data_IF_454861197293
#
_entry.id   IF_454861197293
#
_cell.length_a   1.000
_cell.length_b   1.000
_cell.length_c   1.000
_cell.angle_alpha   90.00
_cell.angle_beta   90.00
_cell.angle_gamma   90.00
#
_symmetry.space_group_name_H-M   'P 1'
#
loop_
_entity.id
_entity.type
_entity.pdbx_description
1 polymer ?
#
# COMPACT_ATOMS: atom_id res chain seq x y z
N UNK A 1 3.05 29.61 28.41
CA UNK A 1 2.05 28.33 28.23
C UNK A 1 1.88 27.20 29.55
N UNK A 2 0.41 26.80 29.67
CA UNK A 2 0.80 25.75 30.69
C UNK A 2 1.44 24.40 29.83
N UNK A 3 1.44 23.52 30.91
CA UNK A 3 1.50 22.71 30.17
C UNK A 3 0.77 21.76 29.59
N UNK A 4 -0.65 21.71 29.99
CA UNK A 4 -2.08 21.52 29.27
C UNK A 4 -1.81 21.94 27.71
N UNK A 5 -1.62 22.74 27.92
CA UNK A 5 -1.55 24.17 26.16
C UNK A 5 -0.37 23.18 25.32
N UNK A 6 0.97 23.24 26.16
CA UNK A 6 2.13 22.33 25.24
C UNK A 6 1.93 20.87 24.76
N UNK A 7 0.83 20.36 25.77
CA UNK A 7 0.81 19.02 25.67
C UNK A 7 -0.29 19.22 24.05
N UNK A 8 -1.51 19.55 24.24
CA UNK A 8 -2.51 19.79 23.42
C UNK A 8 -2.41 20.56 22.38
N UNK A 9 -1.21 21.58 21.92
CA UNK A 9 -0.60 21.40 20.92
C UNK A 9 0.40 20.49 20.09
N UNK A 10 0.91 19.86 20.87
CA UNK A 10 1.43 18.41 20.48
C UNK A 10 0.67 17.32 19.73
N UNK A 11 -0.37 17.04 20.57
CA UNK A 11 -1.20 16.46 19.85
C UNK A 11 -1.96 16.80 19.02
N UNK A 12 -2.22 18.19 18.85
CA UNK A 12 -3.06 18.40 17.54
C UNK A 12 -1.84 18.21 16.09
N UNK A 13 -0.73 18.39 16.30
CA UNK A 13 0.40 18.36 15.18
C UNK A 13 0.97 16.75 14.96
N UNK A 14 0.83 15.77 16.11
CA UNK A 14 0.22 14.74 15.71
C UNK A 14 -0.64 14.19 14.82
N UNK A 15 -1.67 14.63 15.16
CA UNK A 15 -2.97 14.19 14.43
C UNK A 15 -2.97 14.51 13.60
N UNK A 16 -2.48 16.13 13.40
CA UNK A 16 -2.39 16.68 11.83
C UNK A 16 -1.58 15.88 10.74
N UNK A 17 -0.14 15.74 11.29
CA UNK A 17 0.61 14.75 10.31
C UNK A 17 -0.06 13.35 9.81
N UNK A 18 -0.60 12.57 10.95
CA UNK A 18 -1.50 11.24 11.01
C UNK A 18 -2.93 11.78 9.75
N UNK A 19 -3.04 12.62 9.84
CA UNK A 19 -4.66 12.77 8.74
C UNK A 19 -3.80 13.27 7.24
N UNK A 20 -2.70 13.73 7.28
CA UNK A 20 -1.73 14.56 6.01
C UNK A 20 -1.20 12.85 5.34
N UNK A 21 -0.85 12.14 6.61
CA UNK A 21 -0.19 10.79 5.63
C UNK A 21 -1.49 9.88 5.20
N UNK A 22 -2.58 9.62 6.31
CA UNK A 22 -3.24 8.94 5.15
C UNK A 22 -4.40 9.60 4.51
N UNK A 23 -4.66 10.84 4.19
CA UNK A 23 -4.99 11.95 2.99
C UNK A 23 -3.61 11.47 1.60
N UNK A 24 -2.66 11.48 2.33
CA UNK A 24 -1.63 11.17 0.84
C UNK A 24 -1.56 9.86 0.75
N UNK A 25 -2.09 9.06 1.26
CA UNK A 25 -1.95 7.68 1.20
C UNK A 25 -3.78 7.11 0.06
N UNK A 26 -4.76 7.35 1.24
CA UNK A 26 -5.76 7.29 0.68
C UNK A 26 -6.69 8.05 0.17
N UNK A 27 -7.08 8.44 -0.71
CA UNK A 27 -7.71 9.97 -1.26
C UNK A 27 -9.46 9.54 -1.26
N UNK A 28 -9.98 10.29 -0.78
CA UNK A 28 -11.79 10.59 -0.98
C UNK A 28 -12.32 9.81 -1.76
N UNK A 29 -13.50 8.34 -1.52
CA UNK A 29 -13.83 7.53 -2.11
C UNK A 29 -12.81 6.43 -1.88
N UNK A 30 -12.11 6.10 -0.76
CA UNK A 30 -11.38 5.05 -0.43
C UNK A 30 -12.08 3.66 0.52
N UNK A 31 -12.31 2.82 -0.36
CA UNK A 31 -13.35 1.45 0.44
C UNK A 31 -12.39 1.27 1.67
N UNK A 32 -13.35 1.20 2.71
CA UNK A 32 -12.74 0.73 4.48
C UNK A 32 -13.91 0.21 4.82
N UNK A 33 -13.50 -0.76 6.21
CA UNK A 33 -14.36 -1.21 7.40
C UNK A 33 -13.92 -0.30 8.35
N UNK A 34 -15.00 0.68 8.59
CA UNK A 34 -15.54 1.37 9.72
C UNK A 34 -15.85 1.04 11.06
N UNK A 35 -15.78 1.28 12.06
CA UNK A 35 -16.07 0.85 13.33
C UNK A 35 -16.67 2.25 14.19
N UNK A 36 -17.72 2.94 13.96
CA UNK A 36 -17.96 4.47 14.70
C UNK A 36 -18.23 4.29 16.16
N UNK A 37 -18.50 3.19 16.08
CA UNK A 37 -18.35 3.46 17.97
C UNK A 37 -17.13 2.83 18.48
N UNK A 38 -17.17 1.69 19.01
CA UNK A 38 -15.62 0.89 19.09
C UNK A 38 -15.51 -0.33 18.16
N UNK A 39 -13.94 -0.34 17.88
CA UNK A 39 -13.60 -1.57 17.45
C UNK A 39 -13.78 -3.26 18.05
N UNK A 40 -14.32 -3.85 17.22
CA UNK A 40 -14.30 -5.34 18.16
C UNK A 40 -13.71 -5.88 19.03
N UNK A 41 -12.06 -6.07 19.16
CA UNK A 41 -11.15 -6.10 19.76
C UNK A 41 -11.08 -5.33 21.31
N UNK A 42 -11.86 -4.09 21.47
CA UNK A 42 -11.86 -3.42 22.38
C UNK A 42 -12.47 -3.81 23.64
N UNK A 43 -11.81 -3.80 25.10
CA UNK A 43 -12.20 -4.36 26.38
C UNK A 43 -13.94 -4.44 26.54
N UNK A 44 -14.21 -3.25 26.06
CA UNK A 44 -15.98 -3.50 26.37
C UNK A 44 -16.74 -3.90 25.45
N UNK A 45 -16.13 -4.01 23.93
CA UNK A 45 -17.02 -5.06 22.84
C UNK A 45 -16.72 -6.34 23.10
N UNK A 46 -15.98 -7.05 23.66
CA UNK A 46 -15.60 -8.17 23.72
C UNK A 46 -16.30 -8.47 25.25
N UNK A 47 -16.80 -8.09 26.08
CA UNK A 47 -17.72 -7.92 26.94
C UNK A 47 -18.89 -7.74 26.42
N UNK A 48 -19.34 -7.15 25.79
CA UNK A 48 -20.44 -6.79 25.34
C UNK A 48 -21.16 -7.95 24.57
N UNK A 49 -20.64 -8.39 23.72
CA UNK A 49 -20.57 -9.91 22.78
C UNK A 49 -20.49 -11.26 23.82
N UNK A 50 -19.95 -11.28 25.11
CA UNK A 50 -20.32 -12.74 25.61
C UNK A 50 -21.19 -12.25 26.28
N UNK A 51 -21.75 -11.22 26.95
CA UNK A 51 -22.69 -11.18 27.21
C UNK A 51 -23.98 -11.42 26.44
N UNK A 52 -24.31 -10.30 25.13
CA UNK A 52 -25.02 -11.27 23.89
C UNK A 52 -25.40 -12.56 24.10
N UNK A 53 -24.07 -12.64 23.90
CA UNK A 53 -24.28 -14.43 23.54
C UNK A 53 -24.79 -15.67 24.58
N UNK A 54 -24.86 -15.10 25.48
CA UNK A 54 -25.53 -15.67 26.54
C UNK A 54 -26.74 -15.06 27.14
N UNK A 55 -27.43 -13.89 25.92
CA UNK A 55 -28.92 -13.30 25.93
C UNK A 55 -29.28 -12.67 27.03
N UNK A 56 -27.72 -11.54 27.25
CA UNK A 56 -28.14 -10.26 28.48
C UNK A 56 -27.80 -9.06 26.97
N UNK A 57 -28.30 -8.67 26.25
CA UNK A 57 -27.75 -7.21 25.94
C UNK A 57 -28.85 -6.49 26.67
N UNK A 58 -27.98 -4.88 26.50
CA UNK A 58 -28.60 -3.52 27.41
C UNK A 58 -29.57 -2.61 26.68
N UNK A 59 -28.85 -3.05 25.33
CA UNK A 59 -29.59 -2.16 24.17
C UNK A 59 -29.76 -2.78 22.50
N UNK A 60 -30.12 -2.80 21.78
CA UNK A 60 -30.15 -3.11 20.96
C UNK A 60 -29.61 -2.61 19.71
N UNK A 61 -28.74 -1.75 19.94
CA UNK A 61 -27.49 -0.71 19.16
C UNK A 61 -26.39 -1.57 19.89
N UNK A 62 -25.59 -2.39 18.52
CA UNK A 62 -24.03 -2.99 18.76
C UNK A 62 -23.04 -1.89 18.88
N UNK A 63 -23.01 -1.76 19.69
CA UNK A 63 -21.35 -0.77 20.46
C UNK A 63 -20.09 -1.17 18.56
N UNK A 64 -20.44 -1.97 18.16
CA UNK A 64 -19.24 -2.86 17.33
C UNK A 64 -19.66 -2.63 16.05
N UNK A 65 -20.98 -1.84 15.69
CA UNK A 65 -21.60 -1.64 14.37
C UNK A 65 -20.34 -1.46 13.08
N UNK A 66 -20.37 -2.45 12.34
CA UNK A 66 -19.28 -2.37 11.35
C UNK A 66 -20.13 -1.96 10.28
N UNK A 67 -19.59 -1.03 9.21
CA UNK A 67 -19.98 -0.49 8.10
C UNK A 67 -18.58 -0.82 7.24
N UNK A 68 -18.96 -1.40 5.84
CA UNK A 68 -18.68 -1.74 4.82
C UNK A 68 -18.77 -0.52 3.78
N UNK A 69 -17.77 0.64 3.63
CA UNK A 69 -17.66 1.96 2.96
C UNK A 69 -17.20 2.29 2.50
N UNK A 70 -17.23 3.77 2.02
CA UNK A 70 -16.01 4.24 1.28
C UNK A 70 -15.95 5.83 2.22
N UNK A 71 -14.61 6.07 1.99
CA UNK A 71 -14.58 7.54 2.40
C UNK A 71 -15.07 9.02 1.69
N UNK A 72 -15.55 10.25 2.82
CA UNK A 72 -16.75 10.50 1.83
C UNK A 72 -16.10 12.00 1.97
N UNK A 73 -14.55 12.38 2.73
CA UNK A 73 -13.88 13.21 3.01
C UNK A 73 -12.49 12.95 3.29
N UNK A 74 -11.74 14.05 2.75
CA UNK A 74 -9.92 13.82 3.65
C UNK A 74 -10.31 14.12 5.12
N UNK A 75 -9.48 13.06 5.63
CA UNK A 75 -9.50 12.56 7.35
C UNK A 75 -8.80 14.73 7.59
N UNK A 76 -8.82 14.86 9.21
CA UNK A 76 -8.68 16.29 9.61
C UNK A 76 -9.06 15.62 11.20
N UNK A 77 -8.68 16.60 11.70
CA UNK A 77 -7.79 16.71 13.50
C UNK A 77 -9.09 17.02 14.10
N UNK A 78 -9.88 16.50 14.84
CA UNK A 78 -10.53 17.07 15.85
C UNK A 78 -10.21 18.06 16.79
N UNK A 79 -10.29 18.64 17.92
CA UNK A 79 -10.39 19.95 19.02
C UNK A 79 -9.18 19.10 19.83
N UNK A 80 -9.64 18.24 20.56
CA UNK A 80 -8.62 17.47 21.04
C UNK A 80 -7.05 16.58 20.41
N UNK A 81 -7.19 16.52 18.81
CA UNK A 81 -5.94 16.13 17.89
C UNK A 81 -6.03 14.72 17.30
N UNK A 82 -7.27 13.97 17.91
CA UNK A 82 -7.35 12.58 17.13
C UNK A 82 -7.94 12.85 15.45
N UNK A 83 -6.95 12.61 14.80
CA UNK A 83 -7.24 12.67 13.30
C UNK A 83 -8.86 11.37 12.82
N UNK A 84 -9.59 12.22 12.58
CA UNK A 84 -11.15 11.44 12.25
C UNK A 84 -11.02 11.33 10.66
N UNK A 85 -11.86 10.45 9.51
CA UNK A 85 -12.32 10.60 8.41
C UNK A 85 -14.18 10.20 8.49
N UNK A 86 -14.49 11.09 7.56
CA UNK A 86 -15.97 10.79 7.27
C UNK A 86 -16.25 9.67 6.67
N UNK A 87 -17.41 8.63 6.16
CA UNK A 87 -17.47 7.58 5.38
C UNK A 87 -19.10 7.88 5.38
N UNK A 88 -19.55 7.13 3.75
CA UNK A 88 -20.80 7.12 3.50
C UNK A 88 -21.70 6.51 4.48
N UNK A 89 -22.76 6.66 4.91
CA UNK A 89 -23.46 6.07 5.96
C UNK A 89 -23.48 6.44 7.27
N UNK A 90 -22.88 7.03 7.80
CA UNK A 90 -22.50 7.65 8.98
C UNK A 90 -22.41 8.75 8.86
N UNK A 91 -23.03 9.74 9.82
CA UNK A 91 -22.58 11.08 10.47
C UNK A 91 -21.69 11.44 11.01
N UNK A 92 -20.86 12.56 10.92
CA UNK A 92 -19.85 12.94 11.73
C UNK A 92 -18.53 12.01 11.36
N UNK A 93 -17.19 12.11 11.83
CA UNK A 93 -15.94 11.68 11.99
C UNK A 93 -15.82 11.03 12.75
N UNK A 94 -15.06 9.48 12.39
CA UNK A 94 -14.52 8.58 12.47
C UNK A 94 -13.22 8.37 12.59
N UNK A 95 -12.69 8.21 13.85
CA UNK A 95 -11.42 8.07 14.20
C UNK A 95 -10.17 7.46 13.84
N UNK A 96 -9.70 7.52 13.08
CA UNK A 96 -8.73 6.91 11.78
C UNK A 96 -8.08 5.72 12.77
N UNK A 97 -7.90 5.59 13.86
CA UNK A 97 -7.30 4.06 14.52
C UNK A 97 -9.22 3.15 14.89
N UNK A 98 -10.05 3.37 13.86
CA UNK A 98 -11.72 2.64 13.95
C UNK A 98 -11.82 2.67 12.47
N UNK A 99 -10.66 2.75 11.61
CA UNK A 99 -10.70 2.60 10.02
C UNK A 99 -9.95 1.80 9.61
N UNK A 100 -10.38 0.58 9.63
CA UNK A 100 -9.31 -0.23 8.35
C UNK A 100 -9.39 -0.08 7.16
N UNK A 101 -8.14 -0.01 6.17
CA UNK A 101 -8.58 -0.24 4.85
C UNK A 101 -9.22 -1.58 3.92
N UNK A 102 -10.64 -1.19 3.11
CA UNK A 102 -10.97 -2.85 2.35
C UNK A 102 -10.01 -3.45 1.79
N UNK A 103 -9.80 -4.81 1.97
CA UNK A 103 -8.59 -4.96 1.05
C UNK A 103 -9.82 -5.19 -0.71
N UNK A 104 -8.86 -5.43 -1.69
CA UNK A 104 -8.98 -5.35 -3.05
C UNK A 104 -10.19 -6.46 -3.23
N UNK A 105 -11.56 -6.67 -3.65
CA UNK A 105 -12.30 -8.28 -4.62
C UNK A 105 -11.29 -8.99 -4.74
N UNK A 106 -11.07 -10.23 -5.43
CA UNK A 106 -10.77 -10.65 -6.46
C UNK A 106 -11.59 -11.29 -7.52
N UNK A 107 -12.60 -10.94 -8.32
CA UNK A 107 -13.87 -11.23 -9.04
C UNK A 107 -12.50 -12.39 -10.11
N UNK A 108 -13.17 -13.82 -9.80
CA UNK A 108 -13.02 -14.70 -10.72
C UNK A 108 -13.57 -14.48 -11.88
N UNK A 109 -12.36 -14.90 -13.05
CA UNK A 109 -12.82 -14.41 -14.48
C UNK A 109 -14.38 -15.58 -14.64
N UNK A 110 -15.47 -15.10 -15.65
CA UNK A 110 -16.41 -16.11 -15.37
C UNK A 110 -16.95 -15.98 -16.95
N UNK A 111 -16.67 -17.92 -17.08
CA UNK A 111 -16.76 -18.09 -18.47
C UNK A 111 -18.45 -18.78 -18.93
N UNK A 112 -18.78 -17.82 -19.48
CA UNK A 112 -20.80 -18.36 -20.03
C UNK A 112 -20.12 -19.03 -21.34
N UNK A 113 -21.42 -20.60 -21.68
CA UNK A 113 -21.60 -20.29 -23.11
C UNK A 113 -23.01 -20.12 -23.50
N UNK A 114 -23.23 -19.75 -24.97
CA UNK A 114 -24.58 -19.40 -25.55
C UNK A 114 -24.97 -21.07 -25.69
N UNK A 115 -26.67 -20.99 -26.08
CA UNK A 115 -27.20 -21.88 -27.23
C UNK A 115 -26.33 -22.78 -27.96
N UNK A 116 -25.35 -22.13 -29.08
CA UNK A 116 -24.49 -22.70 -30.06
C UNK A 116 -23.02 -23.54 -29.27
N UNK A 117 -22.94 -23.22 -28.12
CA UNK A 117 -21.51 -23.84 -27.50
C UNK A 117 -20.69 -22.59 -27.21
N UNK A 118 -20.81 -21.86 -27.74
CA UNK A 118 -20.22 -20.16 -27.90
C UNK A 118 -19.88 -19.76 -26.82
N UNK A 119 -18.29 -19.83 -26.37
CA UNK A 119 -17.62 -19.78 -25.09
C UNK A 119 -17.35 -18.37 -24.92
N UNK A 120 -18.37 -17.26 -23.74
CA UNK A 120 -17.71 -15.80 -23.62
C UNK A 120 -17.20 -15.94 -21.86
N UNK A 121 -16.13 -15.22 -22.24
CA UNK A 121 -15.02 -14.80 -20.79
C UNK A 121 -15.81 -13.18 -20.43
N UNK A 122 -16.22 -13.16 -19.52
CA UNK A 122 -16.46 -12.15 -18.86
C UNK A 122 -15.28 -11.79 -17.53
N UNK A 123 -14.35 -10.80 -18.16
CA UNK A 123 -13.49 -10.68 -16.90
C UNK A 123 -13.01 -9.31 -16.27
N UNK A 124 -13.08 -9.14 -15.19
CA UNK A 124 -12.95 -8.33 -14.05
C UNK A 124 -12.11 -7.67 -14.31
N UNK A 125 -11.79 -6.18 -14.74
CA UNK A 125 -10.53 -5.85 -14.54
C UNK A 125 -9.76 -5.58 -13.89
N UNK A 126 -8.24 -6.13 -13.53
CA UNK A 126 -7.49 -6.00 -12.17
C UNK A 126 -6.41 -4.80 -11.98
N UNK A 127 -6.16 -4.39 -11.06
CA UNK A 127 -5.27 -3.69 -11.30
C UNK A 127 -3.85 -4.46 -10.65
N UNK A 128 -2.88 -3.78 -11.49
CA UNK A 128 -1.31 -4.42 -11.16
C UNK A 128 -0.55 -2.67 -10.53
N UNK A 129 0.61 -3.23 -9.71
CA UNK A 129 1.04 -2.33 -9.10
C UNK A 129 2.07 -1.99 -9.94
N UNK A 130 1.90 -0.33 -10.02
CA UNK A 130 2.72 0.48 -10.61
C UNK A 130 4.15 0.20 -10.93
N UNK A 131 4.84 -0.07 -9.83
CA UNK A 131 6.07 -0.70 -9.33
C UNK A 131 6.65 -2.51 -9.90
N UNK A 132 5.89 -3.18 -9.58
CA UNK A 132 6.28 -4.49 -9.37
C UNK A 132 5.58 -5.04 -10.72
N UNK A 133 4.70 -4.66 -11.12
CA UNK A 133 3.34 -5.66 -11.65
C UNK A 133 2.79 -6.53 -11.40
N UNK A 134 2.60 -6.79 -10.01
CA UNK A 134 2.14 -7.61 -9.29
C UNK A 134 0.31 -7.24 -9.31
N UNK A 135 -0.56 -8.23 -9.17
CA UNK A 135 -2.00 -8.46 -9.40
C UNK A 135 -2.21 -8.11 -7.67
N UNK A 136 -3.28 -6.76 -7.73
CA UNK A 136 -3.34 -6.51 -6.45
C UNK A 136 -4.69 -6.43 -6.23
N UNK A 137 -5.67 -7.03 -7.22
CA UNK A 137 -7.16 -7.34 -7.10
C UNK A 137 -8.19 -7.00 -8.67
N UNK A 138 -9.28 -6.32 -8.02
CA UNK A 138 -9.82 -5.93 -8.87
C UNK A 138 -9.48 -4.39 -9.12
N UNK A 139 -9.96 -3.82 -10.31
CA UNK A 139 -9.41 -2.32 -10.36
C UNK A 139 -10.69 -1.79 -9.92
N UNK A 140 -10.98 -0.90 -9.25
CA UNK A 140 -12.55 0.24 -9.64
C UNK A 140 -12.57 1.44 -9.42
N UNK A 141 -12.59 2.77 -9.22
CA UNK A 141 -13.15 3.79 -9.86
C UNK A 141 -11.66 4.77 -8.58
N UNK A 142 -11.61 4.28 -7.50
CA UNK A 142 -10.80 4.34 -6.68
C UNK A 142 -9.62 4.95 -7.58
N UNK A 143 -8.99 4.31 -8.35
CA UNK A 143 -7.53 4.01 -8.88
C UNK A 143 -7.54 5.07 -10.18
N UNK A 144 -8.83 5.68 -10.54
CA UNK A 144 -8.82 6.75 -11.83
C UNK A 144 -8.95 8.63 -10.99
N UNK A 145 -7.21 8.75 -11.00
CA UNK A 145 -8.12 10.08 -10.91
C UNK A 145 -8.68 10.72 -11.62
N UNK A 146 -8.81 12.33 -11.20
CA UNK A 146 -9.47 13.43 -11.80
C UNK A 146 -9.61 13.71 -13.21
N UNK A 147 -8.36 12.99 -13.89
CA UNK A 147 -7.50 13.06 -15.04
C UNK A 147 -7.68 11.61 -16.30
N UNK A 148 -8.42 10.60 -15.49
CA UNK A 148 -8.86 9.94 -16.02
C UNK A 148 -7.18 8.45 -15.74
N UNK A 149 -5.98 9.34 -15.49
CA UNK A 149 -5.19 8.54 -14.93
C UNK A 149 -4.93 7.36 -13.94
N UNK A 150 -4.47 6.26 -14.11
CA UNK A 150 -4.15 4.96 -13.33
C UNK A 150 -3.51 5.88 -11.83
N UNK A 151 -3.76 5.90 -10.70
CA UNK A 151 -3.01 6.05 -9.72
C UNK A 151 -2.13 5.76 -9.36
N UNK A 152 -1.13 5.44 -8.26
CA UNK A 152 -0.03 5.08 -7.85
C UNK A 152 -0.25 4.13 -6.94
N UNK A 153 -0.74 2.81 -7.15
CA UNK A 153 -1.12 1.65 -5.82
C UNK A 153 0.18 1.07 -5.04
N UNK A 154 1.63 1.59 -5.52
CA UNK A 154 2.56 0.86 -4.53
C UNK A 154 2.52 0.97 -3.58
N UNK A 155 1.73 1.49 -2.51
CA UNK A 155 1.77 1.48 -1.44
C UNK A 155 0.53 0.47 -0.79
N UNK A 156 -0.45 -0.05 -1.70
CA UNK A 156 -1.33 -1.55 -1.20
C UNK A 156 -0.48 -2.74 -1.73
N UNK A 157 0.89 -2.73 -2.50
CA UNK A 157 1.45 -3.66 -3.07
C UNK A 157 2.56 -3.94 -1.88
N UNK A 158 2.35 -5.47 -1.11
CA UNK A 158 3.45 -5.72 0.11
C UNK A 158 4.83 -6.06 -0.47
N UNK A 159 5.13 -5.91 -1.91
CA UNK A 159 6.38 -5.95 -2.83
C UNK A 159 7.14 -4.86 -2.84
N UNK A 160 6.11 -3.74 -3.19
CA UNK A 160 6.62 -2.33 -3.06
C UNK A 160 6.18 -1.38 -2.05
N UNK A 161 5.65 -1.43 -1.03
CA UNK A 161 5.45 -1.05 0.03
C UNK A 161 6.75 -0.36 0.61
N UNK A 162 7.75 -1.02 1.03
CA UNK A 162 8.66 -1.00 1.77
C UNK A 162 9.46 -0.47 0.60
N UNK A 163 9.49 -0.17 -0.54
CA UNK A 163 10.30 0.19 -1.30
C UNK A 163 9.79 1.93 -1.28
N UNK A 164 8.43 2.10 -1.12
CA UNK A 164 7.88 3.80 -0.66
C UNK A 164 8.43 4.48 -0.12
N UNK A 165 8.90 3.80 1.51
CA UNK A 165 9.26 3.74 2.80
C UNK A 165 10.86 4.63 2.68
N UNK A 166 11.65 3.78 1.51
CA UNK A 166 12.81 4.34 1.23
C UNK A 166 13.00 5.03 0.50
N UNK A 167 11.84 5.25 -0.79
CA UNK A 167 11.97 7.06 -1.20
C UNK A 167 11.66 7.78 -0.11
N UNK A 168 10.40 7.81 0.71
CA UNK A 168 10.46 8.42 1.45
C UNK A 168 11.77 9.24 2.59
N UNK A 169 12.19 7.99 2.72
CA UNK A 169 13.50 8.40 3.66
C UNK A 169 14.85 9.10 2.78
N UNK A 170 14.74 9.75 1.41
CA UNK A 170 15.27 9.77 0.32
C UNK A 170 16.05 9.19 -0.99
N UNK A 171 15.94 7.71 -0.39
CA UNK A 171 16.53 6.58 -1.21
C UNK A 171 16.00 6.80 -2.80
N UNK A 172 16.41 6.34 -3.73
CA UNK A 172 15.92 6.21 -5.18
C UNK A 172 16.20 4.75 -5.55
N UNK A 173 15.06 4.50 -5.90
CA UNK A 173 15.19 2.66 -6.32
C UNK A 173 14.62 2.82 -7.11
N UNK A 174 15.10 1.37 -8.36
CA UNK A 174 14.96 1.31 -9.38
C UNK A 174 14.94 -0.43 -9.71
N UNK A 175 14.23 -1.19 -10.44
CA UNK A 175 13.55 -2.23 -10.63
C UNK A 175 14.25 -2.69 -11.90
N UNK A 176 15.72 -3.53 -12.01
CA UNK A 176 16.53 -4.00 -12.90
C UNK A 176 15.85 -4.90 -13.63
N UNK A 177 15.66 -4.61 -14.97
CA UNK A 177 15.36 -4.95 -16.18
C UNK A 177 15.81 -5.23 -17.12
N UNK A 178 16.12 -5.22 -18.11
CA UNK A 178 16.55 -5.78 -19.27
C UNK A 178 16.27 -4.36 -20.12
N UNK A 179 15.87 -3.69 -20.18
CA UNK A 179 15.49 -2.66 -20.97
C UNK A 179 16.14 -1.13 -20.27
N UNK A 180 16.10 -1.26 -19.01
CA UNK A 180 16.96 -0.14 -18.21
C UNK A 180 17.92 -0.74 -17.27
N UNK A 181 18.65 -1.70 -18.11
CA UNK A 181 20.05 -1.57 -16.92
C UNK A 181 21.47 -0.61 -17.48
N UNK A 182 21.06 -0.23 -19.15
CA UNK A 182 22.06 0.93 -19.69
C UNK A 182 21.98 1.81 -18.64
N UNK A 183 20.48 2.68 -18.07
CA UNK A 183 20.40 3.62 -17.30
C UNK A 183 20.81 3.65 -15.88
N UNK A 184 20.46 2.38 -15.51
CA UNK A 184 21.32 2.09 -13.79
C UNK A 184 22.99 2.29 -14.16
N UNK A 185 23.08 0.93 -15.00
CA UNK A 185 24.98 1.19 -14.91
C UNK A 185 25.24 2.96 -15.03
N UNK A 186 24.50 3.72 -15.78
CA UNK A 186 25.04 5.16 -15.91
C UNK A 186 24.92 5.71 -14.51
N UNK A 187 24.03 5.30 -14.11
CA UNK A 187 23.46 6.16 -12.54
C UNK A 187 24.72 5.52 -11.61
N UNK A 188 25.15 4.63 -12.03
CA UNK A 188 26.13 3.98 -10.63
C UNK A 188 27.45 4.51 -11.43
N UNK A 189 27.64 4.77 -12.66
CA UNK A 189 29.21 5.48 -12.76
C UNK A 189 29.16 6.77 -12.41
N UNK A 190 28.45 7.50 -12.93
CA UNK A 190 28.14 8.77 -12.26
C UNK A 190 28.41 8.95 -10.32
N UNK A 191 28.41 7.79 -9.96
CA UNK A 191 28.88 8.26 -8.63
C UNK A 191 30.24 7.36 -8.63
N UNK A 192 30.88 7.65 -9.47
CA UNK A 192 32.26 6.76 -8.86
C UNK A 192 32.21 5.74 -8.75
N UNK A 193 31.46 4.75 -9.20
CA UNK A 193 31.29 3.46 -8.79
C UNK A 193 31.14 2.41 -9.68
N UNK A 194 31.94 1.49 -9.99
CA UNK A 194 32.05 0.55 -11.16
C UNK A 194 30.79 -0.41 -10.96
N UNK A 195 29.77 -0.65 -11.97
CA UNK A 195 29.40 -0.97 -12.24
C UNK A 195 29.21 -2.00 -13.87
N UNK A 196 28.64 -3.24 -13.95
CA UNK A 196 28.87 -4.23 -15.60
C UNK A 196 27.88 -5.35 -14.98
N UNK A 197 27.14 -5.42 -16.44
CA UNK A 197 26.28 -7.07 -15.95
C UNK A 197 26.78 -8.23 -15.41
N UNK A 198 25.86 -8.42 -14.69
CA UNK A 198 26.22 -10.06 -14.19
C UNK A 198 25.98 -11.25 -15.48
N UNK A 199 26.66 -12.21 -15.54
CA UNK A 199 26.70 -12.67 -16.55
C UNK A 199 26.34 -14.40 -15.80
N UNK A 200 25.74 -15.27 -16.13
CA UNK A 200 25.50 -16.39 -16.27
C UNK A 200 25.93 -17.64 -17.58
N UNK A 201 25.55 -18.67 -16.77
CA UNK A 201 25.42 -19.57 -17.93
C UNK A 201 23.88 -19.76 -17.78
N UNK A 202 23.18 -19.66 -18.83
CA UNK A 202 21.54 -19.94 -18.90
C UNK A 202 21.43 -21.03 -20.10
N UNK A 203 20.65 -21.98 -19.94
CA UNK A 203 21.22 -23.04 -21.18
C UNK A 203 22.16 -23.28 -21.78
N UNK A 204 23.12 -23.33 -21.39
CA UNK A 204 24.25 -23.74 -21.75
C UNK A 204 25.06 -22.68 -22.53
N UNK A 205 24.51 -21.19 -22.62
CA UNK A 205 25.01 -19.87 -23.15
C UNK A 205 25.35 -18.91 -22.40
N UNK A 206 26.11 -18.35 -22.07
CA UNK A 206 26.38 -17.24 -21.49
C UNK A 206 25.93 -16.43 -21.97
N UNK A 207 24.88 -15.59 -20.31
CA UNK A 207 23.77 -14.38 -20.30
C UNK A 207 23.80 -13.59 -19.66
N UNK A 208 23.55 -12.66 -20.24
CA UNK A 208 23.47 -11.06 -18.88
C UNK A 208 22.57 -11.69 -18.01
N UNK A 209 22.05 -11.61 -16.98
CA UNK A 209 21.19 -12.21 -15.79
C UNK A 209 20.71 -10.92 -14.98
N UNK A 210 21.50 -10.01 -14.86
CA UNK A 210 21.96 -8.99 -13.93
C UNK A 210 22.76 -7.70 -13.91
N UNK A 211 23.03 -6.68 -12.97
CA UNK A 211 23.44 -5.90 -12.36
C UNK A 211 24.88 -6.66 -11.44
N UNK A 212 25.98 -6.13 -11.67
CA UNK A 212 26.88 -5.91 -10.45
C UNK A 212 27.15 -4.63 -9.75
N UNK A 213 26.92 -4.03 -9.11
CA UNK A 213 27.79 -3.10 -8.67
C UNK A 213 28.76 -2.90 -7.58
N UNK A 214 30.19 -2.05 -7.68
CA UNK A 214 30.82 -2.50 -7.26
C UNK A 214 32.19 -3.83 -7.52
N UNK A 215 33.40 -3.42 -6.53
CA UNK A 215 34.43 -4.80 -6.96
C UNK A 215 34.63 -4.98 -6.21
N UNK A 216 35.26 -6.25 -6.02
CA UNK A 216 35.88 -7.72 -5.45
C UNK A 216 34.87 -7.68 -4.94
N UNK A 217 35.31 -8.39 -3.22
CA UNK A 217 34.12 -9.42 -2.48
C UNK A 217 33.07 -8.83 -1.84
N UNK A 218 32.97 -7.57 -1.91
CA UNK A 218 31.42 -6.86 -0.81
C UNK A 218 30.57 -6.10 -2.19
N UNK A 219 31.11 -6.73 -3.20
CA UNK A 219 29.88 -6.21 -4.66
C UNK A 219 28.68 -6.82 -4.70
N UNK A 220 27.41 -5.85 -4.73
CA UNK A 220 26.40 -6.49 -4.64
C UNK A 220 25.87 -6.33 -6.34
N UNK A 221 25.24 -7.85 -6.34
CA UNK A 221 24.58 -8.42 -7.36
C UNK A 221 23.11 -8.08 -7.34
N UNK A 222 22.58 -7.36 -8.39
CA UNK A 222 20.88 -7.36 -8.97
C UNK A 222 20.53 -8.43 -10.06
N UNK A 223 19.89 -9.31 -9.44
CA UNK A 223 19.26 -10.11 -10.86
C UNK A 223 18.27 -9.46 -11.60
N UNK A 224 17.47 -9.84 -13.08
CA UNK A 224 16.63 -8.89 -13.06
C UNK A 224 14.88 -9.29 -12.94
N UNK A 225 14.07 -8.55 -12.47
CA UNK A 225 13.40 -8.48 -11.26
C UNK A 225 13.95 -7.44 -10.22
N UNK A 226 14.99 -7.58 -9.72
CA UNK A 226 15.37 -7.02 -8.29
C UNK A 226 15.21 -5.54 -8.48
N UNK A 227 15.07 -5.01 -7.12
CA UNK A 227 15.24 -3.72 -6.79
C UNK A 227 16.95 -3.25 -6.63
N UNK A 228 17.39 -2.65 -7.46
CA UNK A 228 18.53 -1.59 -6.45
C UNK A 228 18.00 -0.34 -6.11
N UNK A 229 18.82 0.18 -4.81
CA UNK A 229 18.40 1.14 -4.07
C UNK A 229 19.54 2.00 -3.69
N UNK A 230 19.56 2.99 -4.49
CA UNK A 230 20.62 4.52 -4.01
C UNK A 230 20.28 4.68 -2.11
N UNK A 231 21.02 4.56 -1.34
CA UNK A 231 20.74 5.77 -0.38
C UNK A 231 21.19 6.65 -0.54
N UNK A 232 20.75 7.76 0.81
CA UNK A 232 21.36 9.37 0.56
C UNK A 232 22.41 9.11 1.30
N UNK A 233 23.37 8.26 1.86
CA UNK A 233 24.38 8.01 2.77
C UNK A 233 25.81 8.03 1.11
N UNK A 234 25.09 7.70 0.06
CA UNK A 234 26.03 6.86 -0.81
C UNK A 234 26.08 5.56 -1.35
N UNK A 235 25.42 4.42 -0.42
CA UNK A 235 25.51 3.19 -0.38
C UNK A 235 24.42 3.00 -1.56
N UNK A 236 24.95 1.91 -1.62
CA UNK A 236 24.30 0.45 -2.94
C UNK A 236 23.54 -0.28 -1.98
N UNK A 237 22.63 -0.97 -2.31
CA UNK A 237 21.91 -2.40 -1.73
C UNK A 237 20.71 -2.74 -3.11
N UNK A 238 20.60 -4.11 -2.95
CA UNK A 238 19.84 -4.82 -3.47
C UNK A 238 18.43 -5.37 -2.73
N UNK A 239 17.30 -5.23 -3.34
CA UNK A 239 15.95 -6.24 -2.87
C UNK A 239 15.40 -6.92 -3.82
N UNK A 240 15.95 -8.73 -3.45
CA UNK A 240 14.72 -9.10 -4.20
C UNK A 240 12.99 -8.98 -4.07
N UNK A 241 12.13 -9.20 -4.79
CA UNK A 241 10.70 -9.12 -4.80
C UNK A 241 10.56 -10.18 -3.97
N UNK A 242 9.26 -10.37 -3.18
CA UNK A 242 8.84 -11.33 -2.69
C UNK A 242 7.96 -12.67 -4.05
N UNK A 243 8.31 -13.43 -4.27
CA UNK A 243 7.93 -14.11 -5.03
C UNK A 243 5.84 -14.21 -4.98
N UNK A 244 5.59 -13.87 -6.15
CA UNK A 244 3.76 -13.86 -6.70
C UNK A 244 3.89 -15.03 -5.71
N UNK A 245 2.79 -15.20 -4.37
CA UNK A 245 2.01 -16.24 -4.09
C UNK A 245 0.83 -16.68 -5.40
#
# INVERSE_FOLDING_TARGET
MSDYQAQLAADKAEGQRQADEFNRRFPVGTPVVAYPGIRPEHPVAVAYQKRAAGGRTYSDTDPCKRLETVTRTPAWILGHGDPVVSVEGYAGGICLTHVDIAPRTNTPDKVTANDDGRKSTTIKLKRACNGCGQTLGDADNRDVDQHGNLTDVRHECPTCQPLLELEAAGCKTWQLTQRNIGDIDDAVDRDGIYAKGYWETVDGKLTVTGLRIGSGPDRIVARFGDFIIRHPDGNWSTRTPAAAS
#
